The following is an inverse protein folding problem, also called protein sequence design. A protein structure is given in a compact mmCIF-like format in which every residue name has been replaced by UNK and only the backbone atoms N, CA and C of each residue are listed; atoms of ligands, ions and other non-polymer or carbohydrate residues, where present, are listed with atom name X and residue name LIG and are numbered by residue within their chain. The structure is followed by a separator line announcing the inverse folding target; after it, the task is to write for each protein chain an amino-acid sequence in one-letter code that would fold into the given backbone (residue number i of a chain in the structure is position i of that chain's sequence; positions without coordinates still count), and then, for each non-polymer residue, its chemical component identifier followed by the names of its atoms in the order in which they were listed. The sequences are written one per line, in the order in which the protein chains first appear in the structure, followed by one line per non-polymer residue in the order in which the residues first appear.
data_IF_117030836710
#
_entry.id   IF_117030836710
#
_cell.length_a   1.000
_cell.length_b   1.000
_cell.length_c   1.000
_cell.angle_alpha   90.00
_cell.angle_beta   90.00
_cell.angle_gamma   90.00
#
_symmetry.space_group_name_H-M   'P 1'
#
loop_
_entity.id
_entity.type
_entity.pdbx_description
1 polymer ?
#
# COMPACT_ATOMS: atom_id res chain seq x y z
N UNK A 1 2.11 25.26 55.69
CA UNK A 1 2.81 24.62 56.72
C UNK A 1 1.39 23.76 57.28
N UNK A 2 1.95 22.07 57.40
CA UNK A 2 1.01 21.22 57.49
C UNK A 2 0.03 21.08 56.17
N UNK A 3 -0.26 19.03 56.31
CA UNK A 3 0.69 18.40 55.11
C UNK A 3 -0.62 17.77 54.57
N UNK A 4 -0.41 16.57 53.71
CA UNK A 4 -1.29 16.30 52.83
C UNK A 4 -0.57 14.44 52.88
N UNK A 5 -0.72 13.44 53.48
CA UNK A 5 -0.75 12.02 53.17
C UNK A 5 -1.70 11.29 52.10
N UNK A 6 -0.66 10.49 51.26
CA UNK A 6 -1.66 9.47 50.78
C UNK A 6 -1.14 8.04 50.70
N UNK A 7 -0.92 7.51 51.64
CA UNK A 7 -1.75 5.96 52.07
C UNK A 7 -2.72 5.38 50.35
N UNK A 8 -2.10 3.91 50.86
CA UNK A 8 -3.03 2.67 50.20
C UNK A 8 -3.11 2.38 48.64
N UNK A 9 -2.12 1.39 48.70
CA UNK A 9 -2.95 -0.21 47.57
C UNK A 9 -3.58 -0.91 47.93
N UNK A 10 -3.50 -2.04 47.21
CA UNK A 10 -3.86 -2.52 45.76
C UNK A 10 -5.33 -3.32 45.68
N UNK A 11 -5.56 -3.66 44.34
CA UNK A 11 -5.70 -5.19 44.62
C UNK A 11 -6.09 -5.98 42.97
N UNK A 12 -4.60 -7.10 43.49
CA UNK A 12 -5.10 -8.39 42.51
C UNK A 12 -6.49 -8.53 42.08
N UNK A 13 -5.85 -8.73 40.48
CA UNK A 13 -7.03 -9.57 39.63
C UNK A 13 -7.30 -9.37 38.56
N UNK A 14 -5.71 -9.93 37.60
CA UNK A 14 -5.79 -10.40 36.52
C UNK A 14 -4.79 -11.56 36.01
N UNK A 15 -5.27 -12.69 36.47
CA UNK A 15 -4.18 -13.76 36.91
C UNK A 15 -4.98 -14.86 36.63
N UNK A 16 -6.14 -15.19 35.89
CA UNK A 16 -7.11 -15.82 35.25
C UNK A 16 -7.31 -15.73 34.03
N UNK A 17 -6.86 -15.88 32.53
CA UNK A 17 -7.69 -16.18 31.66
C UNK A 17 -6.15 -16.82 30.33
N UNK A 18 -5.52 -17.76 30.93
CA UNK A 18 -4.58 -18.70 29.91
C UNK A 18 -5.57 -20.08 30.43
N UNK A 19 -6.13 -20.56 29.29
CA UNK A 19 -6.43 -21.86 29.07
C UNK A 19 -5.72 -21.87 27.49
N UNK A 20 -5.00 -22.72 27.28
CA UNK A 20 -4.89 -23.13 26.02
C UNK A 20 -4.82 -24.55 25.79
N UNK A 21 -5.62 -24.61 25.17
CA UNK A 21 -6.24 -26.30 24.40
C UNK A 21 -6.45 -26.82 23.34
N UNK A 22 -5.28 -27.26 22.95
CA UNK A 22 -4.21 -28.18 22.08
C UNK A 22 -6.13 -28.19 20.54
N UNK A 23 -6.22 -28.08 19.19
CA UNK A 23 -6.77 -28.83 18.64
C UNK A 23 -6.14 -28.43 17.23
N UNK A 24 -5.18 -27.80 16.91
CA UNK A 24 -4.44 -27.46 15.56
C UNK A 24 -3.32 -28.14 14.88
N UNK A 25 -3.47 -29.86 15.28
CA UNK A 25 -2.43 -30.56 14.43
C UNK A 25 -2.88 -30.96 13.57
N UNK A 26 -4.79 -31.28 13.56
CA UNK A 26 -5.34 -31.99 12.19
C UNK A 26 -5.85 -31.45 11.29
N UNK A 27 -5.93 -30.11 10.94
CA UNK A 27 -6.78 -29.19 10.18
C UNK A 27 -5.35 -28.59 9.10
N UNK A 28 -4.00 -28.62 9.87
CA UNK A 28 -3.26 -28.00 8.75
C UNK A 28 -2.96 -29.18 7.83
N UNK A 29 -2.67 -30.58 7.83
CA UNK A 29 -2.65 -31.10 6.94
C UNK A 29 -3.91 -31.37 5.27
N UNK A 30 -5.21 -30.60 5.80
CA UNK A 30 -6.33 -30.57 4.40
C UNK A 30 -5.90 -29.33 4.29
N UNK A 31 -5.27 -28.52 4.55
CA UNK A 31 -5.47 -27.25 3.63
C UNK A 31 -4.15 -27.27 2.62
N UNK A 32 -3.39 -28.24 2.46
CA UNK A 32 -2.20 -27.77 1.71
C UNK A 32 -2.03 -28.71 0.09
N UNK A 33 -3.29 -29.07 -0.11
CA UNK A 33 -3.75 -29.62 -1.83
C UNK A 33 -4.25 -28.50 -2.94
N UNK A 34 -4.60 -27.14 -2.42
CA UNK A 34 -4.83 -26.55 -3.48
C UNK A 34 -4.97 -25.21 -2.93
N UNK A 35 -4.21 -24.29 -4.00
CA UNK A 35 -4.31 -23.13 -4.15
C UNK A 35 -2.45 -22.55 -4.78
N UNK A 36 -2.29 -22.21 -5.82
CA UNK A 36 -1.24 -21.60 -6.13
C UNK A 36 -1.44 -20.35 -5.72
N UNK A 37 -0.64 -19.98 -5.15
CA UNK A 37 -0.56 -18.37 -4.20
C UNK A 37 1.02 -17.89 -4.54
N UNK A 38 1.09 -16.43 -5.04
CA UNK A 38 2.24 -15.77 -5.18
C UNK A 38 2.98 -15.35 -3.20
N UNK A 39 3.92 -15.71 -3.77
CA UNK A 39 5.03 -15.80 -2.33
C UNK A 39 5.09 -14.63 -1.32
N UNK A 40 5.30 -14.36 0.05
CA UNK A 40 5.19 -13.51 0.80
C UNK A 40 6.30 -12.46 0.24
N UNK A 41 5.98 -10.69 -0.84
CA UNK A 41 6.41 -9.75 -0.07
C UNK A 41 7.12 -9.65 1.27
N UNK A 42 8.23 -10.08 1.99
CA UNK A 42 8.66 -9.33 3.66
C UNK A 42 9.41 -8.05 2.94
N UNK A 43 9.44 -7.34 2.35
CA UNK A 43 10.30 -6.00 2.27
C UNK A 43 9.23 -4.96 3.60
N UNK A 44 8.48 -4.51 3.46
CA UNK A 44 7.61 -3.96 4.83
C UNK A 44 7.84 -4.20 6.27
N UNK A 45 8.68 -5.38 6.56
CA UNK A 45 8.67 -5.83 7.82
C UNK A 45 9.49 -5.18 8.89
N UNK A 46 10.71 -5.42 8.14
CA UNK A 46 12.10 -4.93 8.39
C UNK A 46 12.12 -2.82 8.77
N UNK A 47 11.60 -2.51 7.89
CA UNK A 47 10.93 -1.15 7.85
C UNK A 47 10.74 -0.79 9.22
N UNK A 48 9.46 -1.33 9.57
CA UNK A 48 8.68 -1.28 11.33
C UNK A 48 9.89 -0.90 11.61
N UNK A 49 10.61 -2.16 12.29
CA UNK A 49 12.17 -1.74 12.77
C UNK A 49 12.78 -0.93 12.57
N UNK A 50 12.99 -0.01 11.64
CA UNK A 50 13.99 1.36 11.69
C UNK A 50 12.71 2.52 11.85
N UNK A 51 11.46 2.27 11.37
CA UNK A 51 10.25 3.79 11.67
C UNK A 51 10.91 3.87 13.37
N UNK A 52 10.72 2.86 14.25
CA UNK A 52 10.76 2.77 15.87
C UNK A 52 11.88 3.53 16.05
N UNK A 53 13.19 3.58 15.26
CA UNK A 53 14.08 4.42 15.40
C UNK A 53 14.47 5.90 14.99
N UNK A 54 13.33 6.04 14.09
CA UNK A 54 12.95 7.88 14.02
C UNK A 54 12.19 8.47 14.97
N UNK A 55 13.11 9.77 15.58
CA UNK A 55 12.55 9.95 16.13
C UNK A 55 11.34 10.93 15.65
N UNK A 56 9.97 10.99 16.30
CA UNK A 56 9.09 11.26 15.73
C UNK A 56 8.96 12.74 14.76
N UNK A 57 10.36 13.23 14.20
CA UNK A 57 10.56 14.63 13.67
C UNK A 57 10.50 14.27 12.37
N UNK A 58 9.77 13.88 11.28
CA UNK A 58 9.81 13.88 10.19
C UNK A 58 10.51 14.79 9.31
N UNK A 59 10.77 15.89 10.40
CA UNK A 59 11.11 16.76 9.07
C UNK A 59 12.76 16.63 9.39
N UNK A 60 13.31 16.64 8.59
CA UNK A 60 14.98 16.60 7.61
C UNK A 60 15.87 16.00 7.83
N UNK A 61 16.58 15.38 6.73
CA UNK A 61 17.20 14.90 6.35
C UNK A 61 17.45 13.30 6.96
N UNK A 62 17.95 11.83 6.53
CA UNK A 62 18.25 10.48 6.64
C UNK A 62 19.48 10.91 7.79
N UNK A 63 18.73 10.17 8.94
CA UNK A 63 19.98 10.30 9.93
C UNK A 63 21.62 9.34 9.30
N UNK A 64 22.59 9.91 10.02
CA UNK A 64 23.47 9.03 9.53
C UNK A 64 23.91 7.44 9.52
N UNK A 65 24.04 6.71 9.30
CA UNK A 65 23.73 5.65 9.29
C UNK A 65 24.56 4.76 10.84
N UNK A 66 25.47 5.32 11.09
CA UNK A 66 26.56 5.22 12.12
C UNK A 66 25.33 5.28 13.34
N UNK A 67 24.58 6.41 13.56
CA UNK A 67 23.31 6.90 14.32
C UNK A 67 22.43 5.84 14.62
N UNK A 68 21.36 5.18 13.34
CA UNK A 68 20.97 4.92 13.21
C UNK A 68 21.21 3.05 13.67
N UNK A 69 22.55 2.65 13.46
CA UNK A 69 22.76 1.50 13.85
C UNK A 69 22.58 1.42 15.46
N UNK A 70 23.39 2.56 16.17
CA UNK A 70 23.70 2.32 17.52
C UNK A 70 22.29 2.87 18.65
N UNK A 71 21.47 3.42 17.61
CA UNK A 71 19.96 3.22 18.34
C UNK A 71 19.51 1.84 18.06
N UNK A 72 19.32 1.50 17.25
CA UNK A 72 18.84 -0.01 17.22
C UNK A 72 19.85 -0.96 17.64
N UNK A 73 20.86 -0.46 18.47
CA UNK A 73 21.17 -1.33 19.51
C UNK A 73 20.80 -1.43 20.71
N UNK A 74 20.93 0.01 20.99
CA UNK A 74 20.27 0.64 22.43
C UNK A 74 19.03 -0.07 22.74
N UNK A 75 17.73 0.01 21.19
CA UNK A 75 16.68 -0.26 21.55
C UNK A 75 16.69 -1.25 21.55
N UNK A 76 17.11 -2.37 21.11
CA UNK A 76 17.23 -3.83 20.97
C UNK A 76 17.98 -3.96 22.84
N UNK A 77 18.63 -3.73 23.00
CA UNK A 77 19.08 -4.11 24.41
C UNK A 77 18.51 -3.70 25.71
N UNK A 78 17.53 -2.30 25.47
CA UNK A 78 16.45 -1.67 26.79
C UNK A 78 15.23 -1.70 26.42
N UNK A 79 14.65 -2.23 25.45
CA UNK A 79 13.51 -1.76 24.82
C UNK A 79 12.63 -3.72 24.69
N UNK A 80 12.00 -4.24 25.61
CA UNK A 80 11.77 -5.65 25.55
C UNK A 80 10.62 -6.15 24.03
N UNK A 81 10.00 -4.67 24.05
CA UNK A 81 8.94 -4.90 22.75
C UNK A 81 9.40 -4.58 21.87
N UNK A 82 10.49 -4.01 21.52
CA UNK A 82 11.70 -4.01 20.45
C UNK A 82 12.47 -5.28 19.99
N UNK A 83 12.65 -5.44 20.95
CA UNK A 83 13.65 -6.85 20.99
C UNK A 83 12.76 -8.26 20.76
N UNK A 84 11.38 -7.83 21.07
CA UNK A 84 10.60 -9.26 20.62
C UNK A 84 10.24 -9.10 19.07
N UNK A 85 10.24 -8.35 18.84
CA UNK A 85 9.41 -7.66 17.50
C UNK A 85 10.57 -7.55 16.74
N UNK A 86 11.86 -7.50 16.47
CA UNK A 86 13.10 -7.64 16.13
C UNK A 86 12.92 -8.83 15.70
N UNK A 87 13.03 -10.00 16.75
CA UNK A 87 13.49 -11.61 16.98
C UNK A 87 12.78 -12.24 16.00
N UNK A 88 11.30 -11.48 16.26
CA UNK A 88 10.27 -12.63 15.27
C UNK A 88 10.13 -11.89 13.92
N UNK A 89 10.40 -11.19 13.74
CA UNK A 89 10.90 -10.30 12.16
C UNK A 89 12.27 -11.03 11.52
N UNK A 90 13.34 -11.24 12.04
CA UNK A 90 14.61 -11.52 12.05
C UNK A 90 14.00 -13.44 11.26
N UNK A 91 13.29 -14.30 12.80
CA UNK A 91 12.93 -15.35 12.36
C UNK A 91 11.90 -15.51 10.77
N UNK A 92 10.85 -14.83 11.50
CA UNK A 92 10.49 -15.09 9.64
C UNK A 92 10.69 -15.24 8.21
N UNK A 93 12.36 -14.48 8.21
CA UNK A 93 13.24 -14.09 6.81
C UNK A 93 14.07 -15.23 7.19
N UNK A 94 14.18 -15.97 8.30
CA UNK A 94 15.38 -17.02 8.15
C UNK A 94 14.43 -18.48 7.70
N UNK A 95 13.51 -18.38 8.18
CA UNK A 95 12.48 -19.75 7.72
C UNK A 95 12.27 -19.28 6.37
N UNK A 96 11.59 -18.32 5.58
CA UNK A 96 11.56 -18.00 4.41
C UNK A 96 12.50 -18.54 3.43
N UNK A 97 13.93 -17.87 4.06
CA UNK A 97 15.54 -18.01 3.55
C UNK A 97 15.73 -19.82 3.30
N UNK A 98 15.36 -20.62 4.29
CA UNK A 98 15.90 -22.00 4.36
C UNK A 98 14.73 -22.57 3.67
N UNK A 99 12.90 -22.28 3.94
CA UNK A 99 12.41 -22.59 2.88
C UNK A 99 12.88 -22.66 0.92
N UNK A 100 13.60 -21.58 0.87
CA UNK A 100 13.52 -20.77 -0.33
C UNK A 100 14.68 -22.07 -1.27
N UNK A 101 15.78 -22.10 -0.26
CA UNK A 101 16.81 -22.91 -0.43
C UNK A 101 16.77 -24.21 -1.03
N UNK A 102 15.60 -24.44 -0.35
CA UNK A 102 15.31 -26.12 -0.11
C UNK A 102 14.81 -26.27 -1.56
N UNK A 103 13.51 -25.28 -1.75
CA UNK A 103 12.30 -25.14 -3.04
C UNK A 103 13.60 -25.61 -3.88
N UNK A 104 14.76 -24.70 -4.18
CA UNK A 104 15.80 -24.20 -5.48
C UNK A 104 16.61 -25.80 -5.42
N UNK A 105 16.85 -26.40 -4.29
CA UNK A 105 17.80 -27.36 -4.02
C UNK A 105 17.00 -28.37 -4.86
N UNK A 106 15.66 -28.57 -4.05
CA UNK A 106 14.91 -29.67 -5.06
C UNK A 106 14.65 -29.52 -6.56
N UNK A 107 14.34 -28.28 -6.86
CA UNK A 107 14.54 -27.70 -8.19
C UNK A 107 15.28 -28.30 -9.23
N UNK A 108 16.43 -27.93 -8.91
CA UNK A 108 18.08 -28.36 -9.30
C UNK A 108 18.20 -29.93 -9.49
N UNK A 109 17.42 -30.65 -8.37
CA UNK A 109 17.64 -32.25 -8.40
C UNK A 109 16.75 -32.85 -9.26
N UNK A 110 15.66 -32.56 -9.84
CA UNK A 110 14.69 -32.81 -11.00
C UNK A 110 14.94 -32.54 -11.96
N UNK A 111 14.92 -33.31 -13.26
CA UNK A 111 15.08 -32.95 -14.52
C UNK A 111 13.74 -32.53 -14.90
N UNK A 112 13.69 -31.02 -15.29
CA UNK A 112 12.73 -30.63 -16.01
C UNK A 112 10.88 -31.17 -16.52
N UNK A 113 10.62 -32.14 -15.67
CA UNK A 113 9.35 -32.65 -15.72
C UNK A 113 8.09 -32.50 -14.78
N UNK A 114 7.77 -31.74 -13.77
CA UNK A 114 6.89 -32.05 -12.77
C UNK A 114 6.67 -30.54 -12.76
N UNK A 115 5.18 -30.23 -12.83
CA UNK A 115 5.19 -29.50 -12.69
C UNK A 115 4.79 -29.15 -11.25
N UNK A 116 5.68 -28.92 -10.07
CA UNK A 116 5.65 -28.40 -9.01
C UNK A 116 5.54 -26.85 -8.69
N UNK A 117 4.06 -26.93 -8.63
CA UNK A 117 3.63 -25.20 -8.37
C UNK A 117 4.49 -24.52 -6.88
N UNK A 118 5.66 -24.99 -6.11
CA UNK A 118 6.00 -24.40 -4.81
C UNK A 118 6.82 -23.01 -5.00
N UNK A 119 6.64 -22.20 -5.10
CA UNK A 119 6.93 -20.84 -5.59
C UNK A 119 8.38 -20.51 -4.29
N UNK A 120 9.62 -19.81 -4.62
CA UNK A 120 10.89 -18.98 -3.73
C UNK A 120 9.93 -18.01 -3.69
N UNK A 121 10.01 -17.91 -1.84
CA UNK A 121 9.70 -15.92 -1.58
C UNK A 121 10.28 -15.18 -1.86
N UNK A 122 9.94 -13.58 -1.85
CA UNK A 122 10.84 -12.13 -1.85
C UNK A 122 11.59 -12.45 -1.22
N UNK A 123 12.07 -13.20 0.07
CA UNK A 123 12.64 -12.79 1.52
C UNK A 123 14.05 -12.64 0.65
N UNK A 124 14.43 -13.06 -0.25
CA UNK A 124 15.89 -12.61 -0.92
C UNK A 124 15.99 -11.68 -1.35
N UNK A 125 15.21 -11.35 -2.31
CA UNK A 125 14.89 -10.37 -3.02
C UNK A 125 15.13 -8.97 -1.71
N UNK A 126 14.31 -8.92 -0.80
CA UNK A 126 13.86 -8.26 0.61
C UNK A 126 15.36 -7.73 0.89
N UNK A 127 16.18 -9.00 1.12
CA UNK A 127 17.36 -8.94 1.74
C UNK A 127 18.66 -7.83 0.49
N UNK A 128 18.41 -8.32 -0.77
CA UNK A 128 19.25 -7.46 -1.76
C UNK A 128 18.75 -6.57 -2.44
N UNK A 129 17.56 -5.78 -2.42
CA UNK A 129 17.61 -4.47 -2.59
C UNK A 129 18.49 -3.41 -3.10
N UNK A 130 18.60 -2.85 -4.36
CA UNK A 130 19.02 -2.16 -5.07
C UNK A 130 18.98 -0.81 -5.24
N UNK A 131 17.96 -0.09 -4.43
CA UNK A 131 17.57 1.20 -3.77
C UNK A 131 18.50 1.73 -2.50
N UNK A 132 19.44 2.62 -2.59
CA UNK A 132 20.50 3.68 -2.04
C UNK A 132 19.75 3.72 -0.88
N UNK A 133 17.98 3.87 -0.67
CA UNK A 133 16.98 4.45 0.71
C UNK A 133 17.13 2.95 1.48
N UNK A 134 16.87 1.73 0.88
CA UNK A 134 16.49 0.47 1.24
C UNK A 134 17.73 -0.49 1.81
N UNK A 135 18.96 -0.50 1.03
CA UNK A 135 20.74 -0.38 1.66
C UNK A 135 20.53 0.26 3.03
N UNK A 136 20.26 1.51 3.23
CA UNK A 136 20.58 2.53 3.94
C UNK A 136 19.28 1.71 5.47
N UNK A 137 18.52 1.66 5.40
CA UNK A 137 17.25 0.33 6.08
C UNK A 137 18.09 -0.77 6.74
N UNK A 138 18.33 -1.57 5.70
CA UNK A 138 19.02 -2.98 5.51
C UNK A 138 19.95 -2.95 6.94
N UNK A 139 20.95 -1.72 6.61
CA UNK A 139 21.94 -1.78 7.52
C UNK A 139 21.88 -1.42 8.67
N UNK A 140 20.89 -0.53 8.62
CA UNK A 140 20.39 0.22 10.31
C UNK A 140 19.85 -0.77 10.75
N UNK A 141 19.31 -1.34 10.83
CA UNK A 141 18.85 -2.20 11.13
C UNK A 141 19.60 -3.81 11.79
N UNK A 142 20.70 -3.57 10.89
CA UNK A 142 21.42 -5.05 11.31
C UNK A 142 20.96 -6.25 10.50
N UNK A 143 20.16 -6.51 9.45
CA UNK A 143 19.37 -7.36 8.88
C UNK A 143 20.26 -8.45 8.72
N UNK A 144 21.26 -8.35 8.11
CA UNK A 144 21.97 -9.47 7.65
C UNK A 144 22.74 -9.77 8.22
N UNK A 145 22.97 -9.12 9.34
CA UNK A 145 24.53 -9.54 10.67
C UNK A 145 23.27 -10.52 11.15
N UNK A 146 22.09 -10.34 12.20
CA UNK A 146 21.34 -11.58 12.66
C UNK A 146 20.47 -12.45 11.69
N UNK A 147 20.50 -12.39 10.74
CA UNK A 147 20.09 -13.68 9.37
C UNK A 147 21.32 -14.47 9.25
N UNK A 148 22.53 -13.78 9.14
CA UNK A 148 23.44 -14.86 8.61
C UNK A 148 23.97 -15.26 10.11
N UNK A 149 23.33 -14.94 11.52
CA UNK A 149 23.95 -15.62 12.29
C UNK A 149 22.88 -16.65 12.98
N UNK A 150 21.49 -16.49 12.71
CA UNK A 150 20.24 -17.12 12.59
C UNK A 150 20.42 -18.63 11.81
N UNK A 151 21.04 -18.25 10.65
CA UNK A 151 21.25 -19.29 9.29
C UNK A 151 22.60 -20.00 9.96
N UNK A 152 23.73 -19.35 10.28
CA UNK A 152 24.73 -20.36 10.43
C UNK A 152 25.45 -19.95 12.00
N UNK A 153 24.40 -20.51 12.95
CA UNK A 153 25.16 -20.12 13.80
C UNK A 153 26.39 -21.00 14.69
N UNK A 154 26.54 -20.19 15.38
CA UNK A 154 28.48 -20.50 15.98
C UNK A 154 28.92 -22.02 15.92
N UNK A 155 27.79 -22.67 16.76
CA UNK A 155 27.48 -23.77 18.09
C UNK A 155 27.39 -24.81 16.82
N UNK A 156 26.66 -24.32 15.75
CA UNK A 156 26.24 -25.83 14.47
C UNK A 156 27.54 -25.66 13.70
N UNK A 157 28.52 -25.14 13.83
CA UNK A 157 29.66 -24.91 12.85
C UNK A 157 30.84 -25.11 13.30
N UNK A 158 31.98 -26.02 13.52
CA UNK A 158 33.34 -26.49 13.92
C UNK A 158 34.07 -24.99 13.10
N UNK A 159 33.70 -24.91 12.38
CA UNK A 159 34.79 -23.81 11.14
C UNK A 159 34.56 -22.60 11.94
N UNK A 160 33.99 -22.35 12.63
CA UNK A 160 33.49 -20.86 13.21
C UNK A 160 34.15 -20.72 15.03
N UNK A 161 33.67 -21.90 15.50
CA UNK A 161 34.44 -22.15 17.20
C UNK A 161 35.60 -20.78 17.54
N UNK A 162 36.56 -21.05 16.75
CA UNK A 162 37.88 -20.85 16.88
C UNK A 162 38.35 -18.87 16.52
N UNK A 163 37.41 -18.60 15.35
CA UNK A 163 36.98 -17.21 14.84
C UNK A 163 36.88 -16.08 16.14
N UNK A 164 38.06 -14.60 16.21
CA UNK A 164 37.21 -13.32 16.17
C UNK A 164 35.74 -13.21 15.99
N UNK A 165 35.13 -12.32 16.87
CA UNK A 165 33.31 -11.98 16.38
C UNK A 165 33.64 -11.51 15.20
N UNK A 166 34.49 -10.32 14.75
CA UNK A 166 34.39 -9.90 13.42
C UNK A 166 35.09 -10.88 12.03
N UNK A 167 35.83 -11.70 12.50
CA UNK A 167 36.14 -12.66 11.59
C UNK A 167 34.74 -13.41 10.96
N UNK A 168 34.23 -13.95 12.45
CA UNK A 168 32.75 -15.00 12.38
C UNK A 168 31.85 -14.08 11.47
N UNK A 169 31.65 -12.71 12.26
CA UNK A 169 30.26 -11.90 10.92
C UNK A 169 30.45 -11.82 9.31
N UNK A 170 32.28 -11.46 9.13
CA UNK A 170 32.11 -11.06 8.01
C UNK A 170 32.47 -12.93 7.25
N UNK A 171 32.65 -13.72 7.39
CA UNK A 171 32.52 -15.23 7.02
C UNK A 171 31.04 -15.30 6.56
N UNK A 172 30.42 -15.50 7.91
CA UNK A 172 28.82 -15.55 7.48
C UNK A 172 27.90 -14.73 6.85
N UNK A 173 28.46 -13.58 6.56
CA UNK A 173 27.82 -12.83 6.04
C UNK A 173 28.19 -13.20 4.42
N UNK A 174 29.20 -13.79 3.72
CA UNK A 174 29.79 -13.75 2.83
C UNK A 174 29.28 -15.25 2.35
N UNK A 175 29.21 -15.76 3.75
CA UNK A 175 28.89 -17.17 2.98
C UNK A 175 26.99 -17.05 2.99
N UNK A 176 25.91 -16.42 3.52
CA UNK A 176 25.10 -15.76 3.40
C UNK A 176 24.62 -15.52 2.02
N UNK A 177 25.08 -14.89 1.48
CA UNK A 177 25.16 -13.93 0.47
C UNK A 177 25.49 -15.23 -0.90
N UNK A 178 26.42 -15.80 -0.64
CA UNK A 178 26.94 -17.19 -1.81
C UNK A 178 26.03 -17.83 -1.98
N UNK A 179 25.91 -18.55 -0.90
CA UNK A 179 25.13 -19.68 -0.64
C UNK A 179 23.36 -19.68 -0.69
N UNK A 180 23.00 -18.74 -0.21
CA UNK A 180 20.99 -18.48 -0.01
C UNK A 180 20.58 -17.37 -1.09
N UNK A 181 21.67 -15.82 -0.58
CA UNK A 181 20.84 -15.03 -1.59
C UNK A 181 21.41 -14.77 -2.72
N UNK A 182 22.01 -15.04 -3.50
CA UNK A 182 23.02 -14.91 -5.11
C UNK A 182 22.48 -16.17 -5.78
N UNK A 183 21.88 -17.35 -5.41
CA UNK A 183 21.67 -18.38 -6.01
C UNK A 183 19.81 -17.84 -6.22
N UNK A 184 19.25 -17.58 -5.31
CA UNK A 184 17.57 -17.02 -5.12
C UNK A 184 17.95 -15.92 -5.86
N UNK A 185 18.39 -14.57 -5.96
CA UNK A 185 18.13 -13.97 -7.20
C UNK A 185 18.80 -14.35 -8.46
N UNK A 186 19.46 -15.39 -8.54
CA UNK A 186 19.60 -15.64 -9.82
C UNK A 186 18.30 -16.85 -10.94
N UNK A 187 17.89 -17.63 -9.96
CA UNK A 187 16.99 -18.19 -10.20
C UNK A 187 15.70 -17.61 -10.85
N UNK A 188 15.22 -16.30 -9.91
CA UNK A 188 13.93 -15.62 -9.96
C UNK A 188 14.08 -14.67 -11.52
N UNK A 189 15.52 -14.38 -11.73
CA UNK A 189 15.77 -13.89 -13.31
C UNK A 189 16.02 -14.61 -14.01
N UNK A 190 15.87 -15.87 -13.78
CA UNK A 190 15.96 -16.34 -15.36
C UNK A 190 13.77 -17.24 -14.96
N UNK A 191 13.11 -17.10 -14.45
CA UNK A 191 12.46 -17.36 -14.24
C UNK A 191 11.25 -16.56 -14.90
N UNK A 192 11.55 -15.24 -14.81
CA UNK A 192 11.03 -13.60 -15.37
C UNK A 192 10.87 -14.00 -16.84
N UNK A 193 12.48 -14.33 -17.40
CA UNK A 193 12.86 -14.15 -18.86
C UNK A 193 11.69 -15.56 -19.64
N UNK A 194 10.98 -16.32 -18.89
CA UNK A 194 10.30 -18.14 -19.32
C UNK A 194 8.84 -18.14 -18.87
N UNK A 195 8.38 -16.62 -18.84
CA UNK A 195 6.88 -16.48 -18.38
C UNK A 195 6.31 -15.82 -20.20
N UNK A 196 5.71 -17.20 -20.98
CA UNK A 196 5.14 -16.96 -21.52
C UNK A 196 3.66 -16.99 -20.90
N UNK A 197 2.92 -16.03 -21.11
CA UNK A 197 2.08 -15.27 -19.85
C UNK A 197 0.67 -16.26 -20.26
N UNK A 198 0.90 -17.29 -19.02
CA UNK A 198 -0.50 -17.75 -18.50
C UNK A 198 -1.26 -16.45 -18.06
N UNK A 199 -2.70 -16.88 -19.00
CA UNK A 199 -3.67 -15.97 -18.78
C UNK A 199 -4.06 -15.51 -17.10
N UNK A 200 -4.02 -14.54 -16.85
CA UNK A 200 -4.67 -14.05 -15.34
C UNK A 200 -5.57 -14.50 -15.14
N UNK A 201 -6.06 -14.65 -13.68
CA UNK A 201 -7.27 -14.90 -13.30
C UNK A 201 -8.19 -14.09 -13.26
N UNK A 202 -8.27 -12.52 -14.15
CA UNK A 202 -9.25 -11.73 -14.22
C UNK A 202 -9.83 -11.92 -15.62
N UNK A 203 -8.43 -12.36 -16.45
CA UNK A 203 -8.24 -12.25 -17.79
C UNK A 203 -9.54 -13.51 -18.66
N UNK A 204 -9.27 -14.84 -17.42
CA UNK A 204 -10.07 -16.18 -17.54
C UNK A 204 -11.61 -15.38 -17.33
N UNK A 205 -12.02 -14.93 -16.26
CA UNK A 205 -13.10 -14.51 -16.00
C UNK A 205 -13.60 -13.62 -16.78
N UNK A 206 -12.84 -12.59 -17.88
CA UNK A 206 -13.96 -11.91 -18.82
C UNK A 206 -13.93 -12.77 -20.18
N UNK A 207 -13.09 -13.84 -20.23
CA UNK A 207 -13.79 -14.90 -21.37
C UNK A 207 -14.42 -15.68 -20.73
N UNK A 208 -15.02 -15.93 -19.95
CA UNK A 208 -15.87 -17.07 -19.59
C UNK A 208 -17.03 -16.25 -19.38
N UNK A 209 -17.34 -14.69 -19.61
CA UNK A 209 -18.62 -13.99 -19.25
C UNK A 209 -18.44 -14.19 -20.77
N UNK A 210 -17.52 -13.28 -21.55
CA UNK A 210 -18.18 -13.33 -22.83
C UNK A 210 -18.55 -14.50 -23.87
N UNK A 211 -18.18 -15.32 -23.33
CA UNK A 211 -18.49 -16.80 -23.71
C UNK A 211 -19.51 -17.54 -23.22
N UNK A 212 -20.22 -16.68 -22.68
CA UNK A 212 -21.83 -16.90 -21.74
C UNK A 212 -21.68 -17.80 -20.49
N UNK A 213 -20.83 -18.17 -20.34
CA UNK A 213 -20.54 -19.20 -18.95
C UNK A 213 -20.76 -19.01 -17.97
N UNK A 214 -20.64 -17.60 -17.29
CA UNK A 214 -20.62 -17.09 -16.06
C UNK A 214 -21.68 -15.85 -16.44
N UNK A 215 -22.03 -15.11 -15.23
CA UNK A 215 -22.91 -13.62 -15.14
C UNK A 215 -21.39 -12.63 -14.82
N UNK A 216 -22.26 -11.61 -15.02
CA UNK A 216 -21.32 -10.73 -14.76
C UNK A 216 -21.62 -10.25 -13.30
N UNK A 217 -20.85 -10.32 -12.39
CA UNK A 217 -20.58 -9.78 -11.14
C UNK A 217 -20.42 -8.54 -10.44
N UNK A 218 -20.93 -7.74 -9.93
CA UNK A 218 -20.93 -6.11 -10.05
C UNK A 218 -19.58 -5.66 -9.34
N UNK A 219 -19.66 -6.91 -8.36
CA UNK A 219 -17.83 -6.63 -7.53
C UNK A 219 -16.82 -7.68 -7.66
N UNK A 220 -17.12 -8.24 -9.12
CA UNK A 220 -16.44 -9.72 -9.28
C UNK A 220 -14.60 -8.95 -9.90
N UNK A 221 -14.34 -7.74 -10.07
CA UNK A 221 -12.73 -7.29 -10.70
C UNK A 221 -13.26 -5.55 -9.75
N UNK A 222 -11.83 -4.89 -9.28
CA UNK A 222 -11.54 -3.78 -9.15
C UNK A 222 -11.88 -2.65 -10.07
N UNK A 223 -12.04 -1.72 -9.77
CA UNK A 223 -12.05 -0.73 -11.30
C UNK A 223 -10.28 -0.61 -12.17
N UNK A 224 -9.45 -0.82 -11.19
CA UNK A 224 -8.22 -0.89 -12.16
C UNK A 224 -7.71 -2.16 -12.81
N UNK A 225 -8.64 -3.63 -11.97
CA UNK A 225 -8.48 -4.42 -12.92
C UNK A 225 -9.23 -4.67 -14.25
N UNK A 226 -10.36 -4.02 -14.26
CA UNK A 226 -11.42 -3.81 -15.42
C UNK A 226 -10.86 -2.74 -16.50
N UNK A 227 -9.84 -2.04 -15.85
CA UNK A 227 -9.31 -0.84 -17.10
C UNK A 227 -7.75 -0.82 -17.80
N UNK A 228 -7.30 -2.52 -16.88
CA UNK A 228 -7.05 -3.04 -17.70
C UNK A 228 -6.63 -3.91 -19.09
N UNK A 229 -8.24 -4.15 -19.38
CA UNK A 229 -8.75 -4.66 -20.70
C UNK A 229 -9.53 -3.90 -21.39
N UNK A 230 -9.62 -2.62 -21.13
CA UNK A 230 -10.39 -1.76 -22.04
C UNK A 230 -9.54 -1.80 -23.72
N UNK A 231 -8.30 -1.48 -23.59
CA UNK A 231 -7.51 -2.04 -24.60
C UNK A 231 -7.42 -3.17 -25.86
N UNK A 232 -7.80 -3.94 -24.58
CA UNK A 232 -8.01 -5.66 -25.45
C UNK A 232 -9.01 -5.66 -26.69
N UNK A 233 -8.78 -5.86 -27.81
CA UNK A 233 -10.06 -5.65 -28.90
C UNK A 233 -11.19 -7.26 -28.42
N UNK A 234 -10.58 -8.15 -28.20
CA UNK A 234 -11.06 -9.14 -27.42
C UNK A 234 -12.38 -8.82 -26.37
N UNK A 235 -11.95 -8.55 -25.06
CA UNK A 235 -12.33 -8.19 -24.04
C UNK A 235 -12.77 -6.59 -23.73
N UNK A 236 -12.49 -5.98 -24.79
CA UNK A 236 -13.10 -4.24 -24.49
C UNK A 236 -14.48 -4.35 -24.01
N UNK A 237 -15.12 -4.93 -24.89
CA UNK A 237 -16.91 -4.70 -24.82
C UNK A 237 -17.20 -5.28 -23.59
N UNK A 238 -16.53 -6.48 -23.29
CA UNK A 238 -17.01 -7.31 -21.83
C UNK A 238 -16.33 -6.38 -20.91
N UNK A 239 -15.48 -5.95 -20.68
CA UNK A 239 -14.83 -4.66 -19.53
C UNK A 239 -15.62 -3.44 -19.33
N UNK A 240 -16.30 -2.74 -20.39
CA UNK A 240 -17.00 -1.37 -20.44
C UNK A 240 -18.54 -2.28 -20.01
N UNK A 241 -18.81 -3.46 -20.09
CA UNK A 241 -20.03 -4.65 -19.20
C UNK A 241 -20.04 -4.33 -17.83
N UNK A 242 -18.34 -4.91 -17.18
CA UNK A 242 -18.08 -5.06 -16.05
C UNK A 242 -18.51 -3.44 -15.47
N UNK A 243 -17.15 -2.30 -16.11
CA UNK A 243 -17.68 -1.25 -15.27
C UNK A 243 -18.70 -1.09 -15.06
N UNK A 244 -19.98 -0.88 -16.25
CA UNK A 244 -21.09 -0.25 -15.92
C UNK A 244 -21.95 -1.06 -14.89
N UNK A 245 -21.94 -2.53 -14.57
CA UNK A 245 -22.28 -3.18 -13.70
C UNK A 245 -22.19 -2.79 -12.54
N UNK A 246 -20.61 -2.55 -12.17
CA UNK A 246 -19.74 -1.99 -11.01
C UNK A 246 -20.92 -0.57 -10.56
N UNK A 247 -20.74 0.52 -11.34
CA UNK A 247 -21.16 1.60 -11.04
C UNK A 247 -22.57 1.84 -10.79
N UNK A 248 -23.32 0.95 -11.69
CA UNK A 248 -25.02 0.85 -11.34
C UNK A 248 -25.50 -0.08 -10.21
N UNK A 249 -24.11 -0.79 -9.20
CA UNK A 249 -24.84 -1.26 -8.31
C UNK A 249 -23.86 -0.80 -7.33
N UNK A 250 -22.65 0.28 -7.21
CA UNK A 250 -22.29 1.51 -6.43
C UNK A 250 -24.14 2.17 -6.18
N UNK A 251 -24.33 2.77 -7.45
CA UNK A 251 -25.51 4.04 -7.29
C UNK A 251 -26.41 3.84 -6.29
N UNK A 252 -26.76 2.52 -6.46
CA UNK A 252 -27.88 1.28 -5.55
C UNK A 252 -27.62 1.40 -4.58
N UNK A 253 -26.22 1.13 -3.92
CA UNK A 253 -25.62 0.88 -2.84
C UNK A 253 -26.08 2.35 -2.00
N UNK A 254 -25.38 3.36 -2.64
CA UNK A 254 -25.56 4.71 -2.35
C UNK A 254 -27.24 5.27 -2.22
N UNK A 255 -28.05 4.53 -2.57
CA UNK A 255 -29.80 4.75 -2.19
C UNK A 255 -29.91 4.35 -1.17
N UNK A 256 -29.15 3.11 -0.47
CA UNK A 256 -29.71 2.05 0.12
C UNK A 256 -29.03 2.56 1.48
N UNK A 257 -28.58 3.54 1.62
CA UNK A 257 -27.69 4.60 2.56
C UNK A 257 -26.64 3.81 3.13
N UNK A 258 -25.65 2.88 2.17
CA UNK A 258 -24.42 2.66 2.09
C UNK A 258 -23.36 3.93 2.21
N UNK A 259 -22.50 4.05 2.71
CA UNK A 259 -21.99 4.73 1.86
C UNK A 259 -20.79 4.78 0.70
N UNK A 260 -20.87 6.19 -0.18
CA UNK A 260 -20.36 5.82 -1.20
C UNK A 260 -19.62 6.34 -1.46
N UNK A 261 -18.70 7.23 -2.60
CA UNK A 261 -17.77 8.00 -3.29
C UNK A 261 -18.44 9.38 -3.67
N UNK A 262 -19.87 9.58 -3.72
CA UNK A 262 -20.66 10.66 -3.53
C UNK A 262 -19.75 11.45 -2.99
N UNK A 263 -19.64 13.14 -3.91
CA UNK A 263 -19.72 14.02 -3.49
C UNK A 263 -17.55 14.13 -3.49
N UNK A 264 -17.19 12.94 -3.91
CA UNK A 264 -15.66 13.13 -4.17
C UNK A 264 -15.05 13.74 -5.29
N UNK A 265 -14.32 14.47 -5.62
CA UNK A 265 -13.55 15.28 -6.94
C UNK A 265 -12.19 14.88 -6.57
N UNK A 266 -11.70 14.55 -7.62
CA UNK A 266 -10.67 14.02 -7.89
C UNK A 266 -9.67 14.92 -8.99
N UNK A 267 -8.32 15.43 -8.55
CA UNK A 267 -7.51 16.12 -8.90
C UNK A 267 -6.07 14.87 -9.52
N UNK A 268 -6.71 14.92 -10.98
CA UNK A 268 -5.60 13.87 -11.11
C UNK A 268 -4.31 14.46 -11.72
N UNK A 269 -2.92 13.74 -11.19
CA UNK A 269 -2.07 13.61 -11.25
C UNK A 269 -1.44 12.20 -11.65
N UNK A 270 -0.11 12.53 -13.49
CA UNK A 270 0.40 11.11 -13.48
C UNK A 270 1.89 11.99 -14.40
N UNK A 271 2.44 12.68 -13.48
CA UNK A 271 3.60 13.24 -13.66
C UNK A 271 4.84 12.02 -13.70
N UNK A 272 4.33 10.56 -14.31
CA UNK A 272 5.17 9.39 -14.73
C UNK A 272 6.21 9.79 -15.81
N UNK A 273 7.23 10.91 -15.69
CA UNK A 273 7.99 11.44 -16.68
C UNK A 273 9.20 9.55 -17.40
N UNK A 274 8.70 8.73 -16.57
CA UNK A 274 9.19 7.60 -17.37
C UNK A 274 8.15 6.07 -17.02
N UNK A 275 7.93 5.54 -18.39
CA UNK A 275 7.36 4.68 -19.06
C UNK A 275 5.89 4.30 -19.15
N UNK A 276 5.29 3.75 -20.71
CA UNK A 276 4.43 3.19 -20.94
C UNK A 276 3.25 3.67 -20.29
N UNK A 277 1.81 3.44 -21.81
CA UNK A 277 0.74 3.75 -21.64
C UNK A 277 0.17 2.42 -20.54
N UNK A 278 0.65 2.02 -19.99
CA UNK A 278 -0.34 0.80 -19.00
C UNK A 278 0.68 0.47 -17.53
N UNK A 279 0.09 0.78 -17.07
CA UNK A 279 0.73 0.20 -15.44
C UNK A 279 -0.42 0.49 -14.13
N UNK A 280 -0.11 -0.68 -13.23
CA UNK A 280 -1.15 -1.20 -12.50
C UNK A 280 -1.23 0.58 -11.54
N UNK A 281 -0.82 1.40 -11.90
CA UNK A 281 -0.25 2.78 -10.98
C UNK A 281 -1.36 3.58 -11.61
N UNK A 282 -1.22 3.49 -12.90
CA UNK A 282 -1.76 4.42 -13.72
C UNK A 282 -3.34 4.32 -14.28
N UNK A 283 -3.93 2.85 -14.48
CA UNK A 283 -5.44 2.45 -14.46
C UNK A 283 -5.96 2.34 -13.02
N UNK A 284 -4.91 2.22 -11.62
CA UNK A 284 -5.82 3.02 -10.67
C UNK A 284 -6.01 4.61 -10.35
N UNK A 285 -5.45 5.20 -10.81
CA UNK A 285 -5.70 6.52 -11.12
C UNK A 285 -6.37 6.98 -11.48
N UNK A 286 -6.29 6.76 -12.69
CA UNK A 286 -7.54 6.78 -14.07
C UNK A 286 -9.20 6.08 -13.74
N UNK A 287 -8.57 4.89 -13.21
CA UNK A 287 -10.16 4.15 -12.57
C UNK A 287 -10.62 4.81 -11.19
N UNK A 288 -10.15 5.01 -10.89
CA UNK A 288 -10.40 5.65 -8.85
C UNK A 288 -11.29 7.23 -9.30
N UNK A 289 -10.11 7.95 -10.03
CA UNK A 289 -11.06 8.85 -10.66
C UNK A 289 -12.33 8.88 -11.70
N UNK A 290 -12.43 8.50 -12.67
CA UNK A 290 -13.50 8.13 -13.51
C UNK A 290 -14.29 7.60 -12.12
N UNK A 291 -14.56 6.96 -11.87
CA UNK A 291 -15.06 6.30 -10.51
C UNK A 291 -15.96 7.24 -9.59
N UNK A 292 -15.32 8.05 -8.92
CA UNK A 292 -15.91 9.01 -8.15
C UNK A 292 -16.47 10.06 -9.29
N UNK A 293 -16.10 10.69 -10.21
CA UNK A 293 -16.46 11.55 -11.30
C UNK A 293 -18.15 10.72 -11.62
N UNK A 294 -17.91 9.42 -12.21
CA UNK A 294 -19.44 9.13 -12.89
C UNK A 294 -20.50 8.65 -11.18
N UNK A 295 -20.06 8.29 -9.88
CA UNK A 295 -20.69 8.46 -8.56
C UNK A 295 -21.77 9.67 -8.44
N UNK A 296 -20.66 10.72 -8.52
CA UNK A 296 -21.25 12.29 -8.41
C UNK A 296 -22.70 12.45 -8.64
N UNK A 297 -23.21 13.44 -8.01
CA UNK A 297 -24.82 13.84 -8.36
C UNK A 297 -24.27 15.01 -9.16
N UNK A 298 -25.48 15.95 -9.59
CA UNK A 298 -24.97 16.94 -10.37
C UNK A 298 -25.07 18.00 -8.91
N UNK A 299 -24.04 18.65 -9.01
CA UNK A 299 -23.20 19.54 -10.24
C UNK A 299 -21.78 18.43 -10.72
N UNK A 300 -21.83 18.07 -9.90
CA UNK A 300 -20.27 17.20 -9.83
C UNK A 300 -20.05 16.30 -11.04
N UNK A 301 -21.13 15.87 -10.90
CA UNK A 301 -20.81 14.33 -11.65
C UNK A 301 -20.47 14.77 -13.22
N UNK A 302 -19.38 14.21 -13.70
CA UNK A 302 -18.63 13.50 -14.67
C UNK A 302 -17.50 14.92 -14.53
N UNK A 303 -17.01 15.27 -13.56
CA UNK A 303 -16.45 16.63 -13.53
C UNK A 303 -15.04 16.01 -13.14
N UNK A 304 -13.98 16.58 -13.41
CA UNK A 304 -12.62 16.22 -12.71
C UNK A 304 -11.38 17.56 -13.04
N UNK A 305 -10.45 17.61 -12.14
CA UNK A 305 -9.61 18.89 -11.71
C UNK A 305 -8.50 18.45 -12.34
N UNK A 306 -7.68 18.98 -13.35
CA UNK A 306 -6.58 18.61 -13.50
C UNK A 306 -5.45 19.04 -12.93
N UNK A 307 -4.06 18.57 -12.50
CA UNK A 307 -3.15 18.52 -11.45
C UNK A 307 -1.93 19.97 -12.36
N UNK A 308 -2.71 21.22 -11.97
CA UNK A 308 -1.65 22.49 -12.55
C UNK A 308 -1.71 23.67 -11.72
N UNK A 309 -0.45 24.60 -11.69
CA UNK A 309 -0.54 26.05 -11.25
C UNK A 309 -2.04 26.79 -11.45
N UNK A 310 -2.56 26.43 -12.69
CA UNK A 310 -3.53 27.25 -13.22
C UNK A 310 -4.59 26.45 -13.35
N UNK A 311 -5.23 25.01 -12.34
CA UNK A 311 -6.20 24.09 -12.51
C UNK A 311 -7.35 24.54 -13.18
N UNK A 312 -8.18 23.32 -14.03
CA UNK A 312 -9.50 23.61 -14.08
C UNK A 312 -10.50 22.39 -14.37
N UNK A 313 -11.19 23.24 -14.00
CA UNK A 313 -12.79 21.93 -13.77
C UNK A 313 -13.09 21.59 -14.98
N UNK A 314 -12.37 20.34 -15.64
CA UNK A 314 -12.98 19.26 -16.55
C UNK A 314 -14.26 18.80 -16.64
N UNK A 315 -15.40 18.43 -17.84
CA UNK A 315 -16.33 17.68 -18.21
C UNK A 315 -15.56 16.28 -19.07
N UNK A 316 -15.45 15.43 -18.53
CA UNK A 316 -15.11 13.97 -18.73
C UNK A 316 -15.96 13.96 -19.87
N UNK A 317 -15.04 13.68 -21.58
CA UNK A 317 -15.76 13.38 -22.51
C UNK A 317 -15.62 11.96 -22.96
N UNK A 318 -16.18 11.24 -23.30
CA UNK A 318 -16.65 10.19 -24.14
C UNK A 318 -17.87 9.38 -24.14
N UNK A 319 -18.02 8.30 -25.23
CA UNK A 319 -19.06 7.60 -25.40
C UNK A 319 -18.63 6.56 -24.96
N UNK A 320 -17.38 5.77 -24.93
CA UNK A 320 -16.75 4.32 -23.77
C UNK A 320 -16.35 4.76 -23.00
N UNK A 321 -15.56 3.24 -22.03
CA UNK A 321 -14.92 3.84 -20.63
C UNK A 321 -13.66 3.35 -21.71
N UNK A 322 -13.28 3.34 -22.55
CA UNK A 322 -11.52 3.92 -23.28
C UNK A 322 -11.58 5.12 -23.89
N UNK A 323 -12.46 6.03 -24.24
CA UNK A 323 -12.01 6.89 -24.76
C UNK A 323 -12.27 8.23 -23.37
N UNK A 324 -12.82 7.68 -22.15
CA UNK A 324 -13.30 8.11 -20.85
C UNK A 324 -11.61 8.46 -20.42
N UNK A 325 -11.21 7.07 -20.36
CA UNK A 325 -9.82 6.81 -20.10
C UNK A 325 -8.24 7.45 -20.48
N UNK A 326 -9.27 7.65 -22.05
CA UNK A 326 -8.04 8.31 -23.04
C UNK A 326 -8.06 10.32 -22.35
N UNK A 327 -9.42 10.39 -21.53
CA UNK A 327 -9.93 11.84 -22.06
C UNK A 327 -8.91 12.38 -20.64
N UNK A 328 -8.95 11.89 -19.72
CA UNK A 328 -8.76 11.55 -18.14
C UNK A 328 -6.70 11.69 -18.28
N UNK A 329 -6.60 11.11 -19.15
CA UNK A 329 -5.25 10.32 -19.66
C UNK A 329 -4.13 11.60 -20.01
N UNK A 330 -4.79 12.17 -21.03
CA UNK A 330 -4.29 13.22 -22.12
C UNK A 330 -5.05 14.70 -21.05
N UNK A 331 -5.14 14.46 -20.44
CA UNK A 331 -5.70 16.28 -19.64
C UNK A 331 -4.25 17.08 -19.39
N UNK A 332 -4.26 18.34 -19.64
CA UNK A 332 -2.73 19.09 -19.54
C UNK A 332 -2.35 19.06 -18.18
N UNK A 333 -1.13 18.75 -17.42
CA UNK A 333 -0.86 18.88 -16.48
C UNK A 333 0.38 20.00 -16.03
N UNK A 334 1.00 19.91 -15.06
CA UNK A 334 2.49 20.56 -14.67
C UNK A 334 3.04 20.15 -13.22
N UNK A 335 3.82 20.56 -12.86
CA UNK A 335 4.54 20.12 -11.60
C UNK A 335 4.67 20.69 -10.55
N UNK A 336 3.63 21.59 -10.41
CA UNK A 336 3.12 22.13 -9.77
C UNK A 336 1.33 22.39 -9.45
N UNK A 337 0.64 22.31 -8.10
CA UNK A 337 -0.58 22.65 -8.00
C UNK A 337 -1.24 23.45 -7.08
N UNK A 338 -2.04 24.95 -7.69
CA UNK A 338 -2.05 25.51 -6.55
C UNK A 338 -3.45 25.15 -6.05
N UNK A 339 -3.28 24.74 -4.66
CA UNK A 339 -4.32 24.25 -3.90
C UNK A 339 -5.49 25.91 -3.53
N UNK A 340 -5.45 26.47 -3.47
CA UNK A 340 -5.78 27.35 -2.83
C UNK A 340 -7.22 27.70 -4.43
N UNK A 341 -6.60 27.85 -5.89
CA UNK A 341 -7.58 27.74 -7.00
C UNK A 341 -8.07 26.34 -7.47
N UNK A 342 -8.17 25.72 -6.42
CA UNK A 342 -8.80 24.17 -6.73
C UNK A 342 -9.67 24.23 -5.67
N UNK A 343 -9.74 24.63 -4.79
CA UNK A 343 -10.86 25.67 -4.13
C UNK A 343 -11.95 26.20 -4.91
N UNK A 344 -11.17 27.33 -5.06
CA UNK A 344 -12.09 28.34 -5.86
C UNK A 344 -13.10 27.88 -6.72
N UNK A 345 -12.38 26.93 -7.66
CA UNK A 345 -12.99 26.42 -8.88
C UNK A 345 -14.58 25.32 -8.11
N UNK A 346 -14.25 24.97 -7.14
CA UNK A 346 -15.10 24.05 -6.25
C UNK A 346 -16.55 25.44 -5.77
N UNK A 347 -15.80 25.76 -5.41
CA UNK A 347 -16.78 27.47 -4.81
C UNK A 347 -17.19 28.45 -5.33
N UNK A 348 -16.85 28.14 -6.99
CA UNK A 348 -17.04 29.29 -8.31
C UNK A 348 -18.51 28.30 -8.73
N UNK A 349 -18.47 26.84 -8.54
CA UNK A 349 -19.43 26.42 -9.12
C UNK A 349 -20.41 26.37 -7.77
N UNK A 350 -20.41 26.36 -6.49
CA UNK A 350 -20.93 26.34 -5.37
C UNK A 350 -21.83 27.73 -5.44
N UNK A 351 -21.36 28.82 -5.73
CA UNK A 351 -22.00 30.09 -5.56
C UNK A 351 -22.76 30.30 -6.74
N UNK A 352 -22.12 29.50 -7.66
CA UNK A 352 -23.04 29.93 -9.36
C UNK A 352 -24.25 28.97 -9.65
N UNK A 353 -24.25 28.10 -8.59
CA UNK A 353 -25.29 26.69 -8.63
C UNK A 353 -26.09 27.53 -7.30
N UNK A 354 -26.17 28.17 -6.46
CA UNK A 354 -26.56 28.59 -5.29
C UNK A 354 -26.72 27.20 -4.52
N UNK A 355 -25.85 25.99 -4.32
CA UNK A 355 -25.87 24.92 -3.83
C UNK A 355 -25.86 25.29 -2.45
N UNK A 356 -26.57 24.23 -1.79
CA UNK A 356 -26.57 23.76 -0.54
C UNK A 356 -25.46 23.06 0.22
N UNK A 357 -25.29 23.29 1.72
CA UNK A 357 -23.96 22.77 1.68
C UNK A 357 -23.86 21.01 2.01
N UNK A 358 -25.40 20.36 1.95
CA UNK A 358 -25.33 18.96 1.73
C UNK A 358 -24.83 18.42 0.17
N UNK A 359 -24.82 19.45 -0.73
CA UNK A 359 -24.72 19.47 -2.44
C UNK A 359 -23.50 19.54 -2.49
N UNK A 360 -22.76 19.93 -1.48
CA UNK A 360 -21.02 20.87 -1.38
C UNK A 360 -20.69 19.09 -1.67
N UNK A 361 -19.15 19.12 -2.22
CA UNK A 361 -17.97 18.46 -2.70
C UNK A 361 -17.41 18.20 -0.84
N UNK A 362 -17.49 16.74 -0.16
CA UNK A 362 -17.01 16.94 1.21
C UNK A 362 -15.41 16.48 1.09
N UNK A 363 -15.21 15.74 -0.31
CA UNK A 363 -13.52 15.27 0.19
C UNK A 363 -12.97 15.44 -1.54
N UNK A 364 -11.54 15.81 -1.49
CA UNK A 364 -10.49 16.25 -2.84
C UNK A 364 -9.62 15.05 -3.15
N UNK A 365 -9.70 13.98 -3.64
CA UNK A 365 -8.52 13.05 -3.76
C UNK A 365 -7.45 14.18 -5.20
N UNK A 366 -6.29 14.28 -4.48
CA UNK A 366 -5.07 14.30 -5.03
C UNK A 366 -4.50 13.12 -5.13
N UNK A 367 -4.47 12.21 -6.64
CA UNK A 367 -4.00 11.25 -6.78
C UNK A 367 -2.62 11.25 -7.67
N UNK A 368 -1.55 11.73 -7.09
CA UNK A 368 -0.34 12.10 -7.54
C UNK A 368 1.26 10.79 -6.92
N UNK A 369 2.02 10.99 -7.91
CA UNK A 369 3.43 10.41 -7.22
C UNK A 369 4.00 11.53 -5.90
N UNK A 370 3.55 12.14 -5.86
CA UNK A 370 4.83 13.03 -5.01
C UNK A 370 4.40 13.22 -3.48
N UNK A 371 5.63 13.04 -2.68
CA UNK A 371 5.38 12.70 -1.64
C UNK A 371 4.64 14.07 -0.56
N UNK A 372 4.63 14.73 -0.67
CA UNK A 372 4.58 16.22 0.55
C UNK A 372 4.01 17.15 -0.14
N UNK A 373 2.70 17.27 0.51
CA UNK A 373 1.62 18.48 -0.24
C UNK A 373 3.17 19.53 -0.86
N UNK A 374 3.82 20.03 0.27
CA UNK A 374 5.58 21.34 0.02
C UNK A 374 5.87 20.72 -1.34
N UNK A 375 6.14 19.41 -1.85
CA UNK A 375 6.87 19.03 -3.34
C UNK A 375 6.09 19.80 -4.31
N UNK A 376 5.00 20.48 -4.17
CA UNK A 376 4.10 20.73 -5.27
C UNK A 376 3.22 21.84 -5.33
N UNK A 377 3.61 22.11 -3.78
CA UNK A 377 2.81 23.86 -3.35
C UNK A 377 4.03 24.58 -2.94
N UNK A 378 3.66 25.98 -3.73
CA UNK A 378 4.77 27.24 -3.45
C UNK A 378 4.71 27.64 -1.22
N UNK A 379 3.64 27.74 -1.22
CA UNK A 379 3.12 28.21 0.01
C UNK A 379 3.07 26.45 1.42
N UNK A 380 3.18 26.73 2.07
CA UNK A 380 2.63 25.53 3.43
C UNK A 380 1.47 25.39 3.52
N UNK A 381 0.77 23.93 3.51
CA UNK A 381 -0.54 23.79 3.76
C UNK A 381 -1.28 24.68 4.73
N UNK A 382 -0.57 24.80 5.66
CA UNK A 382 -1.59 25.63 6.68
C UNK A 382 -1.89 27.13 6.55
N UNK A 383 -1.36 27.52 5.61
CA UNK A 383 -1.28 29.22 5.59
C UNK A 383 -2.48 29.06 4.00
N UNK A 384 -2.67 28.09 3.66
CA UNK A 384 -3.52 28.03 2.62
C UNK A 384 -4.88 27.59 3.07
N UNK A 385 -4.55 26.79 3.76
CA UNK A 385 -6.37 26.10 4.56
C UNK A 385 -6.75 27.20 5.23
N UNK A 386 -5.76 27.72 5.94
CA UNK A 386 -6.42 28.97 6.40
C UNK A 386 -7.10 29.80 5.51
N UNK A 387 -6.55 29.83 4.48
CA UNK A 387 -7.09 31.34 3.23
C UNK A 387 -8.41 30.56 2.70
N UNK A 388 -8.35 29.10 2.30
CA UNK A 388 -9.25 28.87 1.48
C UNK A 388 -10.80 28.64 2.83
N UNK A 389 -10.69 28.32 4.26
CA UNK A 389 -11.39 28.32 4.96
C UNK A 389 -12.23 30.01 5.14
N UNK A 390 -10.99 31.03 5.47
CA UNK A 390 -11.99 32.36 4.84
C UNK A 390 -12.86 32.41 3.57
N UNK A 391 -12.71 32.41 2.34
CA UNK A 391 -13.20 32.34 1.09
C UNK A 391 -14.44 31.28 1.27
N UNK A 392 -14.40 29.88 2.41
CA UNK A 392 -15.40 29.50 2.25
C UNK A 392 -16.54 30.16 2.87
N UNK A 393 -15.94 30.39 4.32
CA UNK A 393 -16.92 31.27 5.23
C UNK A 393 -17.18 32.70 4.45
N UNK A 394 -17.01 33.45 4.38
CA UNK A 394 -17.23 34.28 3.34
C UNK A 394 -18.20 34.10 2.13
N UNK A 395 -18.20 33.09 1.29
CA UNK A 395 -19.78 32.80 0.83
C UNK A 395 -20.81 31.76 1.57
N UNK A 396 -20.64 31.90 2.61
CA UNK A 396 -21.40 30.93 3.47
C UNK A 396 -21.59 29.75 3.43
N UNK A 397 -20.59 29.13 3.49
CA UNK A 397 -19.82 27.86 3.25
C UNK A 397 -18.99 26.80 4.04
N UNK A 398 -18.69 27.69 5.46
CA UNK A 398 -17.94 27.63 6.10
C UNK A 398 -17.85 26.37 6.94
N UNK A 399 -18.66 25.80 6.96
CA UNK A 399 -19.30 24.16 7.40
C UNK A 399 -18.75 22.95 6.43
N UNK A 400 -18.63 23.30 5.18
CA UNK A 400 -18.40 22.40 3.91
C UNK A 400 -17.32 22.98 3.42
N UNK A 401 -16.57 23.10 3.96
CA UNK A 401 -15.10 23.12 3.94
C UNK A 401 -14.91 21.66 3.35
N UNK A 402 -14.33 20.78 1.58
CA UNK A 402 -13.79 20.13 1.37
C UNK A 402 -12.61 19.48 2.05
N UNK A 403 -12.19 18.41 2.69
CA UNK A 403 -11.16 18.00 3.35
C UNK A 403 -10.39 16.84 2.40
N UNK A 404 -9.50 17.38 2.05
CA UNK A 404 -8.16 16.93 1.16
C UNK A 404 -7.55 15.32 1.44
N UNK A 405 -7.82 14.64 0.47
CA UNK A 405 -6.90 13.41 0.87
C UNK A 405 -5.38 13.52 -0.23
N UNK A 406 -4.58 13.44 -0.24
CA UNK A 406 -3.32 13.46 -0.81
C UNK A 406 -2.56 12.57 -1.00
N UNK A 407 -3.53 11.89 -1.56
CA UNK A 407 -2.86 10.07 -1.95
C UNK A 407 -1.82 10.00 -3.10
N UNK A 408 -0.60 9.47 -2.32
CA UNK A 408 0.43 8.89 -3.23
C UNK A 408 0.80 7.30 -3.40
N UNK A 409 0.61 7.52 -5.14
CA UNK A 409 0.56 6.21 -5.84
C UNK A 409 1.57 5.53 -6.04
N UNK A 410 2.13 4.93 -5.13
CA UNK A 410 3.45 4.02 -5.14
C UNK A 410 3.06 2.81 -5.07
N UNK A 411 3.38 1.82 -6.15
CA UNK A 411 3.03 0.55 -6.77
C UNK A 411 3.69 -0.28 -5.41
N UNK A 412 3.08 -0.97 -5.01
CA UNK A 412 3.50 -2.37 -4.13
C UNK A 412 4.15 -3.40 -5.14
N UNK A 413 5.08 -2.80 -6.53
CA UNK A 413 5.19 -3.88 -6.62
C UNK A 413 6.95 -4.28 -6.75
N UNK A 414 7.52 -2.93 -6.43
CA UNK A 414 8.74 -2.82 -5.66
C UNK A 414 8.41 -1.70 -4.58
N UNK A 415 8.92 -1.61 -3.49
CA UNK A 415 9.37 -0.42 -2.80
C UNK A 415 7.80 0.70 -2.68
N UNK A 416 7.01 0.09 -1.73
CA UNK A 416 6.19 0.81 -1.25
C UNK A 416 5.60 0.57 0.28
N UNK A 417 5.78 1.02 1.52
CA UNK A 417 5.69 1.51 2.75
C UNK A 417 4.20 2.01 2.92
N UNK A 418 3.46 0.77 3.85
CA UNK A 418 1.63 1.73 4.07
C UNK A 418 2.38 2.60 5.19
N UNK A 419 2.56 3.44 4.62
CA UNK A 419 2.53 4.54 5.64
C UNK A 419 1.20 5.21 6.09
N UNK A 420 1.03 5.07 7.62
CA UNK A 420 0.37 5.20 8.21
C UNK A 420 -0.84 6.56 7.96
N UNK A 421 -2.07 7.04 7.58
CA UNK A 421 -2.38 8.09 7.63
C UNK A 421 -1.97 9.26 8.37
N UNK A 422 -1.38 10.29 7.74
CA UNK A 422 -1.34 11.19 8.77
C UNK A 422 -2.23 12.41 8.68
N UNK A 423 -2.85 12.71 9.40
CA UNK A 423 -3.47 13.90 9.61
C UNK A 423 -3.86 14.85 9.94
N UNK A 424 -3.56 16.10 9.52
CA UNK A 424 -3.47 17.73 9.68
C UNK A 424 -4.80 18.44 9.52
N UNK A 425 -4.90 19.96 9.96
CA UNK A 425 -6.58 20.35 9.77
C UNK A 425 -6.97 20.06 8.16
N UNK A 426 -7.54 19.65 7.94
CA UNK A 426 -8.22 19.94 6.19
C UNK A 426 -7.55 18.82 5.40
N UNK A 427 -6.45 18.12 5.81
CA UNK A 427 -5.94 17.58 4.72
C UNK A 427 -5.51 15.99 6.00
N UNK A 428 -5.47 14.94 4.77
CA UNK A 428 -4.48 12.96 4.76
C UNK A 428 -4.18 13.14 3.74
N UNK A 429 -2.59 12.97 4.25
CA UNK A 429 -1.65 12.19 3.74
C UNK A 429 -1.68 10.02 3.38
N UNK A 430 -2.16 10.36 2.48
CA UNK A 430 -2.06 8.42 2.34
C UNK A 430 -1.46 8.35 1.39
N UNK A 431 -0.32 7.09 1.51
CA UNK A 431 0.41 6.44 0.84
C UNK A 431 0.06 4.99 0.20
N UNK A 432 0.56 4.39 -0.80
CA UNK A 432 0.88 2.83 -0.80
C UNK A 432 -0.63 2.77 -2.02
N UNK A 433 -0.55 1.40 -2.87
CA UNK A 433 -1.51 1.06 -3.85
C UNK A 433 -1.34 -0.90 -3.79
N UNK A 434 -2.92 -0.87 -2.92
CA UNK A 434 -3.17 -2.18 -2.80
C UNK A 434 -4.18 -2.53 -3.43
N UNK A 435 -4.42 -3.79 -4.01
CA UNK A 435 -6.13 -4.46 -3.58
C UNK A 435 -6.57 -4.05 -3.10
N UNK A 436 -6.05 -4.62 -1.81
CA UNK A 436 -7.06 -4.33 -0.51
C UNK A 436 -7.06 -3.15 -0.38
N UNK A 437 -6.77 -1.95 -0.29
CA UNK A 437 -6.44 -0.66 -0.19
C UNK A 437 -7.78 -0.02 -0.76
N UNK A 438 -7.78 -0.42 -2.51
CA UNK A 438 -8.56 0.12 -3.03
C UNK A 438 -10.04 -0.36 -2.57
N UNK A 439 -9.83 -1.65 -2.20
CA UNK A 439 -11.41 -2.68 -1.73
C UNK A 439 -11.90 -1.84 -0.69
N UNK A 440 -11.15 -1.60 0.61
CA UNK A 440 -10.88 -0.79 1.71
C UNK A 440 -11.43 0.24 1.26
N UNK A 441 -11.38 1.92 0.06
CA UNK A 441 -11.66 2.49 -0.08
C UNK A 441 -13.15 2.93 -0.71
N UNK A 442 -13.47 1.58 -1.76
CA UNK A 442 -14.79 1.83 -2.13
C UNK A 442 -15.84 1.45 -1.40
N UNK A 443 -15.58 0.49 -0.07
CA UNK A 443 -16.18 0.00 1.15
C UNK A 443 -17.13 0.81 2.18
N UNK A 444 -15.80 1.32 2.67
CA UNK A 444 -15.98 2.77 3.11
C UNK A 444 -16.38 3.93 2.65
N UNK A 445 -16.85 4.19 1.32
CA UNK A 445 -17.55 5.32 0.72
C UNK A 445 -16.32 6.43 0.42
N UNK A 446 -14.36 6.43 0.53
CA UNK A 446 -13.71 7.40 0.53
C UNK A 446 -13.13 7.14 1.77
N UNK A 447 -13.43 6.76 2.83
CA UNK A 447 -12.67 6.96 4.27
C UNK A 447 -11.84 5.92 4.40
N UNK A 448 -10.68 6.04 5.10
CA UNK A 448 -9.31 5.41 5.32
C UNK A 448 -8.85 6.03 6.70
N UNK A 449 -9.54 5.32 7.62
CA UNK A 449 -9.26 5.59 9.20
C UNK A 449 -7.78 5.21 9.25
N UNK A 450 -6.77 5.16 10.47
CA UNK A 450 -5.62 4.64 10.36
C UNK A 450 -5.60 3.18 11.21
N UNK A 451 -6.51 2.81 11.81
CA UNK A 451 -6.99 1.02 12.19
C UNK A 451 -7.33 0.32 11.25
N UNK A 452 -8.28 0.98 10.29
CA UNK A 452 -8.73 0.15 9.11
C UNK A 452 -7.68 -0.25 7.64
N UNK A 453 -6.54 1.08 8.15
CA UNK A 453 -5.35 1.15 6.64
C UNK A 453 -4.60 -0.13 7.63
N UNK A 454 -4.22 -0.27 8.75
CA UNK A 454 -3.57 -1.01 9.62
C UNK A 454 -4.13 -2.64 9.26
N UNK A 455 -5.49 -2.77 9.54
CA UNK A 455 -6.17 -3.98 9.73
C UNK A 455 -6.10 -4.35 8.33
N UNK A 456 -6.17 -4.05 6.85
CA UNK A 456 -5.55 -3.92 5.62
C UNK A 456 -4.58 -4.31 5.04
N UNK A 457 -3.70 -3.79 6.01
CA UNK A 457 -2.41 -3.74 5.63
C UNK A 457 -1.45 -5.67 5.90
N UNK A 458 -2.29 -5.73 7.18
CA UNK A 458 -2.12 -7.06 7.88
C UNK A 458 -3.11 -8.16 7.64
N UNK A 459 -3.91 -7.96 6.73
CA UNK A 459 -5.24 -8.77 6.36
C UNK A 459 -4.93 -9.53 5.29
N UNK A 460 -3.86 -10.17 5.01
CA UNK A 460 -3.42 -11.08 4.06
C UNK A 460 -2.43 -12.24 4.52
N UNK A 461 -2.64 -13.15 4.03
CA UNK A 461 -2.62 -14.73 4.85
C UNK A 461 -1.48 -14.69 5.25
N UNK A 462 -0.33 -13.95 5.15
CA UNK A 462 1.00 -13.61 4.68
C UNK A 462 1.38 -13.39 6.22
N UNK A 463 0.62 -12.53 6.88
CA UNK A 463 0.41 -11.87 8.76
C UNK A 463 -0.68 -12.50 8.99
N UNK A 464 -1.13 -13.46 8.86
CA UNK A 464 -2.74 -14.23 10.09
C UNK A 464 -1.49 -14.80 10.99
N UNK A 465 -0.45 -14.60 11.32
CA UNK A 465 -0.38 -15.21 12.49
C UNK A 465 0.35 -14.15 13.48
N UNK A 466 0.19 -12.60 12.94
CA UNK A 466 0.53 -11.33 13.75
C UNK A 466 -1.12 -11.09 14.09
N UNK A 467 -0.69 -10.65 15.72
CA UNK A 467 -2.45 -10.49 16.18
C UNK A 467 -1.90 -8.84 16.33
N UNK A 468 -3.41 -8.04 16.31
CA UNK A 468 -3.27 -6.56 17.39
C UNK A 468 -3.69 -7.06 18.68
N UNK A 469 -2.69 -6.52 19.93
CA UNK A 469 -2.94 -6.39 20.58
C UNK A 469 -3.27 -4.49 21.35
N UNK A 470 -4.26 -4.71 21.75
CA UNK A 470 -4.50 -3.51 22.79
C UNK A 470 -3.93 -3.18 23.80
#
# INVERSE_FOLDING_TARGET
MAPYTTLAGPPELIRDRFVVANNFENEAAAAAATTTMRPPNLFPIYEILYQLLEDGDQHRRTEPLAKMINKAVERYEHDPDYHLLYDQVMDLFVEHLKSDIQILKRKWKQSDDINDDAQVSDAANSCLSRNSQDVHIIRSVLLWETIARKVFPRESYPEYQHLEEADYISKIRDRLRKEVLVPLDKAERSQCSNRSRKAGADETYLKEVKADKCKIEADALLPHKILAFVDDPNLQKVAELQWKTMVEDMKRQGKNGKQTLSNCLAVYDDNSEFHSRHGIRMDASVALTLLMSELNEEPWKGKVINFSESPQLHFIQGNNLMNKCEFVSNMHKDQNLDFQKVFDLILEVAVNGNLKPEQMINKVFVLTEYKHFEDVSNNSWKTDYEAIQSKFKEKGYGTAVPHIVFWRFESLDHESRPVMPSTEPGVTLLSGLSSNLIKLFLENGGEIGPDQFMESAISSKKFQKLVVVD
#
